data_IF_477155958968
#
_entry.id   IF_477155958968
#
_cell.length_a   1.000
_cell.length_b   1.000
_cell.length_c   1.000
_cell.angle_alpha   90.00
_cell.angle_beta   90.00
_cell.angle_gamma   90.00
#
_symmetry.space_group_name_H-M   'P 1'
#
loop_
_entity.id
_entity.type
_entity.pdbx_description
1 polymer ?
#
# COMPACT_ATOMS: atom_id res chain seq x y z
N UNK A 1 6.37 4.88 5.64
CA UNK A 1 4.79 4.35 4.82
C UNK A 1 4.20 3.82 5.77
N UNK A 2 4.45 2.76 6.72
CA UNK A 2 3.82 1.88 8.15
C UNK A 2 3.87 3.17 8.77
N UNK A 3 4.75 4.29 9.09
CA UNK A 3 4.90 5.20 9.89
C UNK A 3 3.38 6.14 9.98
N UNK A 4 3.40 6.77 8.27
CA UNK A 4 1.91 6.76 8.21
C UNK A 4 0.75 6.45 8.48
N UNK A 5 0.62 4.95 8.27
CA UNK A 5 -0.47 4.50 8.69
C UNK A 5 -0.52 4.69 9.93
N UNK A 6 0.42 4.22 10.68
CA UNK A 6 0.35 4.49 12.46
C UNK A 6 -0.31 6.16 12.73
N UNK A 7 -0.08 6.83 12.21
CA UNK A 7 -0.45 8.56 11.92
C UNK A 7 -1.51 8.40 11.88
N UNK A 8 -2.12 7.59 10.79
CA UNK A 8 -3.49 7.88 10.56
C UNK A 8 -4.33 6.61 11.04
N UNK A 9 -3.79 5.66 12.40
CA UNK A 9 -4.37 5.46 13.35
C UNK A 9 -4.62 3.55 12.69
N UNK A 10 -3.86 3.25 11.40
CA UNK A 10 -4.24 1.86 10.65
C UNK A 10 -3.60 1.00 10.90
N UNK A 11 -2.21 0.85 11.70
CA UNK A 11 -0.69 0.27 12.42
C UNK A 11 -1.15 -0.31 13.81
N UNK A 12 -1.77 -1.56 13.94
CA UNK A 12 -1.95 -2.58 14.77
C UNK A 12 -0.44 -2.72 15.45
N UNK A 13 0.56 -2.81 14.47
CA UNK A 13 2.03 -2.71 15.05
C UNK A 13 2.35 -1.44 15.30
N UNK A 14 2.87 -0.89 16.57
CA UNK A 14 3.99 0.01 16.61
C UNK A 14 5.47 -0.03 15.31
N UNK A 15 5.27 0.42 14.38
CA UNK A 15 6.63 0.47 13.78
C UNK A 15 7.76 0.71 14.82
N UNK A 16 8.64 -0.32 14.92
CA UNK A 16 9.92 0.39 15.58
C UNK A 16 10.81 0.78 14.68
N UNK A 17 10.48 1.68 13.56
CA UNK A 17 10.99 2.15 12.15
C UNK A 17 10.30 3.41 11.93
N UNK A 18 10.61 4.99 11.64
CA UNK A 18 10.17 5.44 11.28
C UNK A 18 10.47 5.86 9.68
N UNK A 19 9.36 5.68 9.28
CA UNK A 19 10.12 5.45 7.57
C UNK A 19 9.87 7.05 6.96
N UNK A 20 10.48 7.65 6.01
CA UNK A 20 10.63 8.67 5.41
C UNK A 20 10.85 8.35 3.63
N UNK A 21 9.65 8.72 3.16
CA UNK A 21 10.16 8.72 1.40
C UNK A 21 10.97 9.95 1.65
N UNK A 22 11.76 9.94 -0.17
CA UNK A 22 12.72 11.12 -0.47
C UNK A 22 13.27 10.57 -2.02
N UNK A 23 13.39 11.33 -2.65
CA UNK A 23 13.72 11.45 -3.48
C UNK A 23 15.12 11.19 -4.02
N UNK A 24 16.19 11.72 -2.25
CA UNK A 24 17.52 11.34 -2.37
C UNK A 24 17.58 9.92 -2.25
N UNK A 25 18.77 9.36 -2.07
CA UNK A 25 19.24 7.99 -1.59
C UNK A 25 20.27 8.60 -0.22
N UNK A 26 19.42 8.25 0.83
CA UNK A 26 19.85 8.64 2.26
C UNK A 26 19.87 7.35 2.75
N UNK A 27 20.86 7.17 3.64
CA UNK A 27 21.73 5.71 4.58
C UNK A 27 20.25 5.98 5.41
N UNK A 28 19.87 4.64 6.10
CA UNK A 28 19.46 4.91 7.54
C UNK A 28 19.77 5.35 8.03
N UNK A 29 18.89 6.21 9.32
CA UNK A 29 19.89 6.71 10.85
C UNK A 29 19.11 5.98 12.02
N UNK A 30 19.89 5.62 12.84
CA UNK A 30 19.15 5.65 14.26
C UNK A 30 19.73 6.43 15.32
N UNK A 31 18.93 6.82 16.07
CA UNK A 31 18.53 8.31 16.79
C UNK A 31 18.21 7.69 18.38
N UNK A 32 18.85 6.51 19.38
CA UNK A 32 18.21 6.25 20.25
C UNK A 32 17.33 4.85 19.73
N UNK A 33 16.56 4.56 20.56
CA UNK A 33 15.43 3.43 20.38
C UNK A 33 14.73 3.64 19.06
N UNK A 34 14.78 5.36 18.06
CA UNK A 34 14.12 5.27 17.28
C UNK A 34 14.94 4.76 16.09
N UNK A 35 14.35 4.12 14.80
CA UNK A 35 15.40 3.99 13.69
C UNK A 35 14.33 4.68 12.22
N UNK A 36 15.36 5.32 11.51
CA UNK A 36 14.75 6.31 10.73
C UNK A 36 15.62 5.29 9.36
N UNK A 37 14.05 4.98 8.57
CA UNK A 37 14.37 4.10 7.16
C UNK A 37 14.42 5.74 6.11
N UNK A 38 14.88 5.34 5.21
CA UNK A 38 15.34 6.50 4.03
C UNK A 38 14.57 4.99 2.37
N UNK A 39 13.07 6.02 2.14
CA UNK A 39 12.66 4.84 1.36
C UNK A 39 12.94 5.68 -0.15
N UNK A 40 14.05 5.59 -0.88
CA UNK A 40 14.12 6.42 -2.39
C UNK A 40 12.86 6.00 -3.07
N UNK A 41 12.13 7.20 -3.53
CA UNK A 41 11.16 7.07 -4.61
C UNK A 41 11.51 8.32 -5.52
N UNK A 42 11.48 8.24 -6.54
CA UNK A 42 12.08 9.36 -7.22
C UNK A 42 11.02 10.56 -7.84
N UNK A 43 9.69 10.27 -7.57
CA UNK A 43 8.47 11.04 -7.54
C UNK A 43 7.88 11.74 -6.02
N UNK A 44 8.33 11.63 -5.26
CA UNK A 44 8.08 11.85 -3.83
C UNK A 44 7.65 13.26 -3.75
N UNK A 45 8.18 13.86 -4.34
CA UNK A 45 8.21 15.63 -4.15
C UNK A 45 7.04 16.10 -4.73
N UNK A 46 5.86 15.40 -5.51
CA UNK A 46 4.81 15.73 -6.25
C UNK A 46 3.76 15.02 -5.54
N UNK A 47 4.32 13.71 -4.60
CA UNK A 47 2.59 13.34 -3.83
C UNK A 47 1.88 13.88 -3.20
N UNK A 48 0.84 13.76 -2.88
CA UNK A 48 -0.12 13.97 -2.52
C UNK A 48 -0.13 13.80 -0.49
N UNK A 49 0.18 15.21 0.11
CA UNK A 49 0.64 15.04 1.64
C UNK A 49 -1.03 16.00 2.34
N UNK A 50 -1.01 15.00 3.35
CA UNK A 50 -1.23 16.11 4.38
C UNK A 50 -0.92 16.59 5.63
N UNK A 51 -1.00 17.28 6.46
CA UNK A 51 0.10 18.23 7.45
C UNK A 51 -0.71 17.55 8.76
N UNK A 52 -0.42 17.45 9.51
CA UNK A 52 -0.44 16.60 10.86
C UNK A 52 0.05 17.86 12.49
N UNK A 53 -0.19 18.11 13.40
CA UNK A 53 0.16 18.28 14.37
C UNK A 53 1.25 17.67 15.17
N UNK A 54 2.19 18.01 15.64
CA UNK A 54 2.54 17.05 16.43
C UNK A 54 3.67 18.32 17.22
N UNK A 55 3.33 17.76 18.96
CA UNK A 55 3.83 17.91 20.18
C UNK A 55 5.13 19.55 20.19
N UNK A 56 5.89 18.98 18.72
CA UNK A 56 7.11 19.95 18.23
C UNK A 56 6.18 21.40 16.87
N UNK A 57 5.53 20.67 16.27
CA UNK A 57 5.24 21.84 15.30
C UNK A 57 4.62 20.98 14.22
N UNK A 58 4.68 21.32 13.01
CA UNK A 58 3.74 21.00 12.14
C UNK A 58 4.76 19.38 11.23
N UNK A 59 3.97 18.69 11.17
CA UNK A 59 4.66 18.04 9.97
C UNK A 59 4.06 17.38 8.70
N UNK A 60 4.60 17.15 7.75
CA UNK A 60 3.41 16.33 6.20
C UNK A 60 3.90 14.64 6.22
N UNK A 61 2.87 14.09 6.24
CA UNK A 61 2.62 12.64 5.61
C UNK A 61 1.87 12.16 4.64
N UNK A 62 1.83 11.17 4.27
CA UNK A 62 1.16 10.78 2.57
C UNK A 62 -0.18 10.81 3.39
N UNK A 63 -1.02 11.76 2.46
CA UNK A 63 -2.47 10.94 2.03
C UNK A 63 -2.57 9.54 2.52
N UNK A 64 -3.44 8.82 3.04
CA UNK A 64 -4.22 7.29 3.01
C UNK A 64 -4.13 7.03 1.97
N UNK A 65 -4.63 7.98 0.64
CA UNK A 65 -4.13 6.88 -0.63
C UNK A 65 -3.16 6.81 -1.67
N UNK A 66 -2.47 7.54 -1.36
CA UNK A 66 -0.40 7.72 -1.28
C UNK A 66 -0.03 6.67 -0.26
N UNK A 67 0.03 6.63 0.91
CA UNK A 67 0.02 5.74 1.76
C UNK A 67 -0.35 4.17 1.21
N UNK A 68 -1.65 4.04 0.58
CA UNK A 68 -2.10 2.77 0.08
C UNK A 68 -0.86 2.29 -0.57
N UNK A 69 -0.72 3.16 -1.96
CA UNK A 69 -0.16 2.85 -2.89
C UNK A 69 1.39 2.28 -2.42
N UNK A 70 1.80 3.23 -1.71
CA UNK A 70 3.25 2.80 -1.53
C UNK A 70 3.56 1.84 -0.69
N UNK A 71 2.48 0.95 0.21
CA UNK A 71 2.75 -0.16 1.01
C UNK A 71 3.06 -1.21 -0.20
N UNK A 72 2.19 -0.98 -1.37
CA UNK A 72 1.75 -2.53 -2.01
C UNK A 72 3.44 -1.87 -2.65
N UNK A 73 3.46 -0.88 -3.01
CA UNK A 73 5.02 -0.43 -4.19
C UNK A 73 5.89 -1.49 -3.25
N UNK A 74 6.34 -1.85 -1.92
CA UNK A 74 7.06 -1.89 -1.30
C UNK A 74 7.02 -2.93 -0.37
N UNK A 75 6.06 -4.26 -0.50
CA UNK A 75 5.80 -4.89 0.50
C UNK A 75 6.98 -5.46 1.40
N UNK A 76 7.94 -5.85 1.07
CA UNK A 76 8.98 -6.22 1.86
C UNK A 76 9.40 -5.36 2.64
N UNK A 77 9.36 -3.58 2.50
CA UNK A 77 9.30 -3.05 3.54
C UNK A 77 8.07 -2.74 4.70
N UNK A 78 6.33 -3.26 4.29
CA UNK A 78 5.55 -3.30 5.17
C UNK A 78 5.47 -4.17 5.51
N UNK A 79 5.95 -5.16 5.76
CA UNK A 79 5.91 -6.35 6.95
C UNK A 79 4.91 -8.03 5.93
N UNK A 80 5.18 -8.00 4.65
CA UNK A 80 4.74 -8.54 3.65
C UNK A 80 3.79 -8.36 3.10
N UNK A 81 2.65 -8.43 2.44
CA UNK A 81 1.57 -8.80 1.31
C UNK A 81 0.64 -8.35 2.76
N UNK A 82 0.45 -9.48 3.63
CA UNK A 82 -0.52 -9.93 4.40
C UNK A 82 -0.99 -8.79 5.21
N UNK A 83 0.32 -8.33 5.98
CA UNK A 83 0.26 -6.72 6.48
C UNK A 83 -0.60 -5.63 5.65
N UNK A 84 0.09 -6.00 4.68
CA UNK A 84 -0.72 -4.57 3.89
C UNK A 84 -2.07 -5.10 3.73
N UNK A 85 -2.66 -5.99 3.04
CA UNK A 85 -3.72 -6.15 3.34
C UNK A 85 -4.59 -5.93 4.48
N UNK A 86 -3.93 -6.52 5.84
CA UNK A 86 -5.12 -5.84 6.80
C UNK A 86 -5.11 -4.49 7.20
N UNK A 87 -3.84 -3.67 6.90
CA UNK A 87 -3.79 -1.90 7.05
C UNK A 87 -5.42 -2.04 5.86
N UNK A 88 -5.22 -2.43 5.19
CA UNK A 88 -6.17 -1.61 3.69
C UNK A 88 -7.40 -2.25 4.83
N UNK A 89 -8.28 -3.44 5.46
CA UNK A 89 -8.97 -3.70 5.69
C UNK A 89 -9.74 -2.76 6.61
N UNK A 90 -8.66 -2.31 7.80
CA UNK A 90 -8.95 -1.40 8.93
C UNK A 90 -9.10 -0.08 7.99
N UNK A 91 -8.73 0.32 7.28
CA UNK A 91 -8.65 1.62 6.55
C UNK A 91 -10.57 1.61 5.73
N UNK A 92 -10.31 0.98 5.28
CA UNK A 92 -12.04 0.49 4.68
C UNK A 92 -13.28 0.52 5.46
N UNK A 93 -12.51 0.04 6.64
CA UNK A 93 -13.93 0.33 7.64
C UNK A 93 -14.12 1.22 8.69
N UNK A 94 -13.23 1.88 8.62
CA UNK A 94 -13.41 3.40 8.94
C UNK A 94 -13.06 4.35 7.87
N UNK A 95 -13.92 4.12 6.84
CA UNK A 95 -14.15 4.73 5.57
C UNK A 95 -13.29 6.13 5.46
N UNK A 96 -11.64 5.27 5.43
CA UNK A 96 -10.29 6.02 5.24
C UNK A 96 -9.77 6.77 4.04
N UNK A 97 -10.52 5.87 3.02
CA UNK A 97 -10.53 6.15 1.23
C UNK A 97 -11.07 6.75 0.62
N UNK A 98 -10.63 7.70 -0.16
CA UNK A 98 -11.49 8.19 -1.23
C UNK A 98 -10.81 7.66 -2.28
N UNK A 99 -11.38 6.67 -3.16
CA UNK A 99 -11.47 5.87 -4.34
C UNK A 99 -10.92 6.47 -5.27
N UNK A 100 -11.90 7.88 -5.55
CA UNK A 100 -11.54 8.87 -6.58
C UNK A 100 -10.53 9.47 -6.62
N UNK A 101 -10.26 10.48 -5.22
CA UNK A 101 -9.07 10.44 -5.29
C UNK A 101 -7.61 9.06 -5.65
N UNK A 102 -7.73 8.03 -4.80
CA UNK A 102 -6.67 7.25 -5.18
C UNK A 102 -6.52 6.92 -6.60
N UNK A 103 -7.46 6.81 -7.85
CA UNK A 103 -7.49 6.35 -8.98
C UNK A 103 -6.30 8.01 -9.41
N UNK A 104 -6.82 9.04 -9.03
CA UNK A 104 -6.26 10.15 -9.80
C UNK A 104 -4.85 10.00 -9.31
N UNK A 105 -4.22 9.79 -8.01
CA UNK A 105 -2.93 9.18 -7.74
C UNK A 105 -2.41 7.59 -7.94
N UNK A 106 -2.98 7.03 -8.33
CA UNK A 106 -2.40 6.22 -9.04
C UNK A 106 -2.19 6.42 -10.38
N UNK A 107 -2.39 7.38 -11.20
CA UNK A 107 -1.81 7.57 -12.54
C UNK A 107 -0.39 8.00 -12.28
N UNK A 108 0.32 8.14 -10.98
CA UNK A 108 1.61 8.03 -11.03
C UNK A 108 2.24 7.30 -10.48
N UNK A 109 1.57 6.08 -10.43
CA UNK A 109 2.35 4.81 -10.28
C UNK A 109 2.49 3.78 -11.53
N UNK A 110 3.28 2.71 -11.55
CA UNK A 110 3.81 1.48 -12.21
C UNK A 110 1.96 0.68 -12.09
N UNK A 111 1.42 0.39 -13.59
CA UNK A 111 0.83 -0.14 -13.95
C UNK A 111 0.49 -1.29 -12.82
N UNK A 112 1.08 -1.92 -12.64
CA UNK A 112 1.06 -3.47 -11.60
C UNK A 112 0.98 -3.31 -10.26
N UNK A 113 1.31 -1.71 -9.39
CA UNK A 113 1.41 -1.56 -8.30
C UNK A 113 -0.53 -1.09 -8.62
N UNK A 114 -0.98 -0.42 -9.28
CA UNK A 114 -2.32 -0.02 -9.48
C UNK A 114 -3.26 -1.34 -9.36
N UNK A 115 -3.06 -2.20 -10.12
CA UNK A 115 -3.32 -3.97 -10.34
C UNK A 115 -3.06 -4.48 -9.05
N UNK A 116 -2.35 -4.76 -8.20
CA UNK A 116 -2.53 -5.10 -7.24
C UNK A 116 -3.33 -4.55 -5.68
N UNK A 117 -3.62 -3.54 -6.26
CA UNK A 117 -3.96 -2.56 -5.00
C UNK A 117 -5.86 -2.63 -5.22
N UNK A 118 -6.15 -2.36 -6.61
CA UNK A 118 -7.42 -2.78 -6.52
C UNK A 118 -8.03 -4.23 -6.69
N UNK A 119 -6.77 -4.98 -6.58
CA UNK A 119 -7.08 -6.39 -6.24
C UNK A 119 -7.47 -7.18 -4.87
N UNK A 120 -6.50 -6.06 -3.75
CA UNK A 120 -6.30 -5.71 -2.51
C UNK A 120 -7.86 -5.09 -1.74
N UNK A 121 -8.11 -4.74 -2.71
CA UNK A 121 -9.18 -3.74 -1.73
C UNK A 121 -10.39 -4.25 -2.37
N UNK A 122 -11.08 -5.27 -3.52
CA UNK A 122 -11.60 -6.16 -3.93
C UNK A 122 -11.30 -7.11 -2.47
N UNK A 123 -10.68 -7.85 -2.55
CA UNK A 123 -10.41 -8.45 -1.69
C UNK A 123 -10.83 -8.55 0.19
N UNK A 124 -10.06 -7.31 0.18
CA UNK A 124 -10.68 -6.76 1.81
C UNK A 124 -11.76 -6.17 1.99
N UNK A 125 -12.20 -5.93 0.94
CA UNK A 125 -13.84 -5.37 1.03
C UNK A 125 -14.86 -6.65 1.50
N UNK A 126 -14.00 -7.85 0.98
CA UNK A 126 -15.15 -8.47 1.18
C UNK A 126 -14.86 -9.38 2.41
N UNK A 127 -13.91 -9.58 2.82
CA UNK A 127 -13.21 -9.95 3.86
C UNK A 127 -13.85 -9.22 5.27
N UNK A 128 -14.31 -7.70 5.22
CA UNK A 128 -14.09 -7.19 6.03
C UNK A 128 -16.27 -6.75 5.83
N UNK A 129 -16.61 -7.29 4.80
CA UNK A 129 -17.95 -6.97 5.03
C UNK A 129 -18.35 -5.76 4.67
N UNK A 130 -17.63 -4.91 3.72
CA UNK A 130 -17.69 -3.21 3.25
C UNK A 130 -18.12 -3.33 1.58
N UNK A 131 -19.19 -2.77 1.56
CA UNK A 131 -19.05 -1.92 -0.04
C UNK A 131 -18.11 -1.01 -0.81
N UNK A 132 -17.17 -1.31 -1.46
CA UNK A 132 -16.23 -0.55 -2.28
C UNK A 132 -16.41 -0.42 -3.61
N UNK A 133 -16.39 0.91 -4.50
CA UNK A 133 -16.49 1.16 -5.52
C UNK A 133 -15.00 1.17 -6.16
N UNK A 134 -14.34 -0.07 -6.67
CA UNK A 134 -12.79 0.24 -7.27
C UNK A 134 -13.25 0.42 -8.51
N UNK A 135 -14.08 1.07 -9.06
CA UNK A 135 -14.43 1.40 -10.76
C UNK A 135 -13.75 2.49 -11.13
N UNK A 136 -13.25 3.23 -10.42
CA UNK A 136 -12.52 4.34 -10.60
C UNK A 136 -10.79 3.95 -11.30
N UNK A 137 -10.60 2.77 -10.45
CA UNK A 137 -9.20 2.62 -10.77
C UNK A 137 -8.93 1.18 -12.27
N UNK A 138 -10.18 1.05 -12.44
CA UNK A 138 -9.77 -0.04 -13.67
C UNK A 138 -9.32 0.68 -14.72
N UNK A 139 -9.62 2.11 -14.90
CA UNK A 139 -8.89 2.40 -16.02
C UNK A 139 -7.14 2.52 -16.68
N UNK A 140 -7.23 2.84 -15.29
CA UNK A 140 -5.68 3.16 -14.75
C UNK A 140 -4.74 1.55 -14.90
N UNK A 141 -5.54 0.64 -13.93
CA UNK A 141 -4.74 -0.43 -14.16
C UNK A 141 -4.60 -1.70 -15.75
N UNK A 142 -6.05 -1.38 -16.48
CA UNK A 142 -5.95 -1.77 -17.88
C UNK A 142 -5.49 -0.99 -18.72
N UNK A 143 -4.80 -0.14 -18.53
CA UNK A 143 -3.41 0.94 -19.23
C UNK A 143 -2.34 -0.69 -20.24
N UNK A 144 -2.09 -1.33 -19.36
CA UNK A 144 -1.15 -3.07 -19.67
C UNK A 144 -2.02 -4.03 -19.21
N UNK A 145 -2.30 -4.66 -20.35
CA UNK A 145 -2.55 -6.19 -19.90
C UNK A 145 -1.39 -7.37 -19.49
N UNK A 146 -0.55 -6.67 -19.04
CA UNK A 146 0.38 -7.93 -18.42
C UNK A 146 0.23 -8.79 -17.71
N UNK A 147 0.17 -9.87 -16.76
CA UNK A 147 -0.29 -10.56 -15.77
C UNK A 147 1.26 -9.99 -14.87
N UNK A 148 0.72 -9.45 -13.27
CA UNK A 148 1.77 -9.46 -12.50
C UNK A 148 1.15 -10.26 -11.32
N UNK A 149 2.31 -10.21 -10.94
CA UNK A 149 1.95 -11.39 -9.19
C UNK A 149 1.80 -10.86 -8.63
N UNK A 150 0.41 -10.95 -7.50
CA UNK A 150 -0.24 -10.52 -6.25
C UNK A 150 1.28 -10.30 -5.69
N UNK A 151 2.02 -11.43 -5.08
CA UNK A 151 3.38 -11.33 -4.38
C UNK A 151 4.61 -11.66 -5.24
N UNK A 152 5.29 -10.58 -5.48
CA UNK A 152 6.52 -10.82 -6.34
C UNK A 152 7.58 -11.99 -5.64
N UNK A 153 7.04 -12.20 -4.43
CA UNK A 153 8.12 -13.43 -3.80
C UNK A 153 7.61 -14.83 -4.08
N UNK A 154 6.61 -15.18 -4.27
CA UNK A 154 5.81 -16.31 -4.19
C UNK A 154 5.94 -16.70 -6.04
N UNK A 155 6.19 -16.12 -6.93
CA UNK A 155 6.77 -16.31 -8.60
C UNK A 155 5.23 -15.80 -9.28
N UNK A 156 5.07 -16.85 -10.01
CA UNK A 156 3.69 -16.91 -11.38
C UNK A 156 3.07 -17.64 -10.95
N UNK A 157 2.76 -18.60 -10.27
CA UNK A 157 2.35 -19.81 -10.47
C UNK A 157 0.92 -19.42 -9.50
N UNK A 158 0.02 -19.68 -10.16
CA UNK A 158 -1.70 -19.45 -9.68
C UNK A 158 -2.77 -19.11 -10.30
N UNK A 159 -3.84 -18.78 -10.16
CA UNK A 159 -4.95 -18.65 -10.54
C UNK A 159 -4.69 -16.69 -11.31
N UNK A 160 -5.30 -16.57 -12.81
CA UNK A 160 -5.33 -15.16 -12.91
C UNK A 160 -6.66 -15.16 -12.80
N UNK A 161 -6.79 -13.65 -11.80
CA UNK A 161 -7.65 -13.08 -11.88
C UNK A 161 -7.61 -11.95 -13.18
N UNK A 162 -8.60 -11.58 -13.86
CA UNK A 162 -9.00 -11.15 -15.13
C UNK A 162 -9.32 -9.62 -15.07
N UNK A 163 -9.90 -8.89 -13.91
CA UNK A 163 -10.74 -7.99 -13.34
C UNK A 163 -9.06 -7.02 -13.67
N UNK A 164 -8.30 -7.47 -12.60
CA UNK A 164 -7.12 -6.31 -12.18
C UNK A 164 -5.86 -7.28 -13.04
N UNK A 165 -5.82 -8.27 -13.77
CA UNK A 165 -5.19 -8.99 -14.64
C UNK A 165 -3.67 -9.18 -13.67
N UNK A 166 -4.16 -9.96 -12.30
CA UNK A 166 -3.29 -10.18 -11.31
C UNK A 166 -3.18 -11.88 -10.98
N UNK A 167 -2.50 -12.58 -10.77
CA UNK A 167 -1.75 -13.57 -10.65
C UNK A 167 -1.61 -13.93 -9.41
N UNK A 168 -2.61 -14.63 -8.76
CA UNK A 168 -2.95 -14.81 -7.52
C UNK A 168 -2.29 -16.51 -6.85
N UNK A 169 -1.58 -16.55 -6.16
CA UNK A 169 -0.95 -17.54 -5.72
C UNK A 169 -1.95 -18.68 -5.09
N UNK A 170 -2.04 -19.96 -5.33
CA UNK A 170 -3.14 -20.83 -5.03
C UNK A 170 -2.41 -21.03 -3.61
N UNK A 171 -3.11 -21.01 -2.82
CA UNK A 171 -2.61 -21.70 -1.39
C UNK A 171 -2.58 -23.22 -1.35
N UNK A 172 -1.59 -23.83 -1.07
CA UNK A 172 -2.00 -25.45 -0.68
C UNK A 172 -2.61 -25.44 0.34
N UNK A 173 -3.79 -25.67 0.54
CA UNK A 173 -4.71 -25.89 1.55
C UNK A 173 -3.39 -26.43 2.43
N UNK A 174 -3.47 -25.71 3.86
CA UNK A 174 -3.06 -25.86 5.21
C UNK A 174 -3.75 -27.39 5.51
N UNK A 175 -3.14 -28.90 4.74
CA UNK A 175 -3.38 -29.89 5.45
C UNK A 175 -1.72 -30.43 4.78
N UNK A 176 -1.03 -30.13 5.65
CA UNK A 176 0.06 -31.03 6.40
C UNK A 176 1.30 -30.53 6.98
N UNK A 177 1.83 -30.36 8.24
CA UNK A 177 2.81 -30.95 8.97
C UNK A 177 2.61 -30.77 10.66
#
# INVERSE_FOLDING_TARGET
LLSAAEIHGFSHQRPQVFQVMTPARLRSRTFGRIRIEFITSAHTSDRPTDVVNTPTGTMRISTPETTVLDLVSFPNASGALFNVATIIGDMLVDDALDINRLAEVASGYPVSIVQRTGWLLDYMARQVDVEVDTEPLVPVASTRVTPTPLDPGHGRSGTLDRRWTVIVAEYPDEESS
#
